data_IF_225792001688
#
_entry.id   IF_225792001688
#
_cell.length_a   1.000
_cell.length_b   1.000
_cell.length_c   1.000
_cell.angle_alpha   90.00
_cell.angle_beta   90.00
_cell.angle_gamma   90.00
#
_symmetry.space_group_name_H-M   'P 1'
#
loop_
_entity.id
_entity.type
_entity.pdbx_description
1 polymer ?
#
# COMPACT_ATOMS: atom_id res chain seq x y z
N UNK A 1 -15.62 31.05 -17.06
CA UNK A 1 -14.37 32.39 -16.55
C UNK A 1 -13.34 31.57 -17.51
N UNK A 2 -12.15 32.27 -17.35
CA UNK A 2 -11.16 32.21 -17.37
C UNK A 2 -10.29 32.60 -16.71
N UNK A 3 -9.08 32.05 -16.04
CA UNK A 3 -8.24 33.34 -15.25
C UNK A 3 -6.76 32.33 -14.92
N UNK A 4 -5.49 32.95 -14.14
CA UNK A 4 -4.40 32.00 -13.85
C UNK A 4 -4.60 32.17 -12.05
N UNK A 5 -3.64 31.06 -11.57
CA UNK A 5 -3.97 31.03 -10.44
C UNK A 5 -3.76 32.79 -9.02
N UNK A 6 -2.91 33.50 -9.85
CA UNK A 6 -3.23 34.73 -9.64
C UNK A 6 -4.62 35.42 -9.56
N UNK A 7 -5.37 35.55 -10.30
CA UNK A 7 -6.61 35.88 -10.84
C UNK A 7 -7.79 35.00 -9.69
N UNK A 8 -7.60 33.94 -9.31
CA UNK A 8 -8.41 32.96 -8.46
C UNK A 8 -7.85 33.34 -7.04
N UNK A 9 -6.91 33.45 -6.83
CA UNK A 9 -6.41 33.84 -5.46
C UNK A 9 -6.84 35.26 -5.14
N UNK A 10 -6.62 36.17 -6.39
CA UNK A 10 -6.93 37.35 -5.91
C UNK A 10 -8.79 37.90 -5.68
N UNK A 11 -9.51 37.05 -6.24
CA UNK A 11 -10.56 37.00 -6.26
C UNK A 11 -10.88 36.62 -4.65
N UNK A 12 -10.76 35.34 -4.48
CA UNK A 12 -10.87 34.85 -3.23
C UNK A 12 -10.76 36.08 -1.91
N UNK A 13 -9.35 36.62 -2.00
CA UNK A 13 -8.68 37.72 -0.85
C UNK A 13 -10.35 38.91 -1.09
N UNK A 14 -10.69 38.95 -2.44
CA UNK A 14 -11.55 40.36 -2.00
C UNK A 14 -12.73 39.73 -1.78
N UNK A 15 -13.56 38.06 -1.64
CA UNK A 15 -14.57 37.66 -1.15
C UNK A 15 -13.95 37.81 0.20
N UNK A 16 -13.15 37.04 0.86
CA UNK A 16 -12.78 36.95 2.62
C UNK A 16 -13.03 38.74 2.86
N UNK A 17 -12.36 40.11 1.99
CA UNK A 17 -12.39 41.11 2.43
C UNK A 17 -13.70 41.71 2.64
N UNK A 18 -14.80 41.16 1.50
CA UNK A 18 -15.86 41.81 1.50
C UNK A 18 -16.89 41.03 2.45
N UNK A 19 -16.82 40.13 2.96
CA UNK A 19 -17.43 39.55 4.44
C UNK A 19 -16.33 40.28 5.67
N UNK A 20 -15.31 40.83 5.70
CA UNK A 20 -15.01 41.34 7.00
C UNK A 20 -13.72 40.94 7.79
N UNK A 21 -13.43 39.27 6.29
CA UNK A 21 -11.98 38.80 7.17
C UNK A 21 -11.31 39.38 6.66
N UNK A 22 -9.99 39.48 7.45
CA UNK A 22 -8.66 39.66 6.80
C UNK A 22 -7.51 38.62 6.04
N UNK A 23 -7.78 39.26 4.82
CA UNK A 23 -7.09 37.96 3.76
C UNK A 23 -5.77 38.59 3.25
N UNK A 24 -4.99 38.04 2.88
CA UNK A 24 -3.93 38.23 1.55
C UNK A 24 -3.47 37.64 0.77
N UNK A 25 -2.67 38.29 0.03
CA UNK A 25 -2.39 37.36 -0.83
C UNK A 25 -0.98 36.94 -1.18
N UNK A 26 -0.89 35.80 -1.39
CA UNK A 26 0.35 34.99 -1.56
C UNK A 26 0.93 34.20 -2.61
N UNK A 27 1.91 34.98 -2.75
CA UNK A 27 2.90 34.15 -4.02
C UNK A 27 4.14 33.63 -3.63
N UNK A 28 4.11 32.28 -4.19
CA UNK A 28 5.37 31.58 -3.70
C UNK A 28 5.61 30.42 -4.65
N UNK A 29 6.09 28.86 -4.55
CA UNK A 29 6.16 27.88 -4.67
C UNK A 29 5.31 26.70 -4.43
N UNK A 30 4.74 25.87 -5.63
CA UNK A 30 3.98 24.88 -5.00
C UNK A 30 4.67 23.81 -5.63
N UNK A 31 5.09 23.02 -4.93
CA UNK A 31 5.51 21.80 -5.01
C UNK A 31 4.89 20.69 -4.68
N UNK A 32 4.99 19.58 -5.98
CA UNK A 32 3.73 18.50 -5.90
C UNK A 32 4.99 17.49 -5.94
N UNK A 33 4.89 16.35 -4.94
CA UNK A 33 5.37 15.06 -5.08
C UNK A 33 4.53 14.21 -5.77
N UNK A 34 4.95 13.06 -6.84
CA UNK A 34 4.23 12.21 -7.38
C UNK A 34 4.23 11.39 -5.85
N UNK A 35 2.93 10.93 -5.84
CA UNK A 35 2.53 9.67 -5.06
C UNK A 35 2.70 8.35 -5.31
N UNK A 36 2.88 7.75 -4.13
CA UNK A 36 3.26 6.26 -4.61
C UNK A 36 2.25 5.17 -5.15
N UNK A 37 1.09 5.37 -4.72
CA UNK A 37 0.12 4.45 -4.87
C UNK A 37 -0.71 5.74 -5.76
N UNK A 38 -1.70 5.48 -7.22
CA UNK A 38 -2.34 5.94 -7.68
C UNK A 38 -3.61 5.54 -6.41
N UNK A 39 -4.62 7.16 -6.25
CA UNK A 39 -5.53 6.99 -5.67
C UNK A 39 -6.56 6.33 -6.54
N UNK A 40 -6.88 5.17 -5.89
CA UNK A 40 -8.35 4.52 -6.26
C UNK A 40 -9.74 5.37 -6.49
N UNK A 41 -9.95 6.33 -5.20
CA UNK A 41 -11.57 6.93 -5.17
C UNK A 41 -11.35 8.21 -5.50
N UNK A 42 -9.89 8.69 -5.89
CA UNK A 42 -9.88 10.08 -5.74
C UNK A 42 -8.57 11.00 -7.01
N UNK A 43 -8.52 12.10 -6.89
CA UNK A 43 -7.94 12.40 -8.31
C UNK A 43 -6.24 12.11 -7.98
N UNK A 44 -6.11 11.06 -9.11
CA UNK A 44 -4.39 10.79 -9.18
C UNK A 44 -3.54 12.45 -9.02
N UNK A 45 -3.09 12.39 -7.73
CA UNK A 45 -1.66 13.12 -8.04
C UNK A 45 -0.86 13.21 -8.96
N UNK A 46 0.11 14.33 -8.45
CA UNK A 46 0.87 14.27 -9.33
C UNK A 46 1.94 13.50 -10.51
N UNK A 47 1.63 12.99 -11.50
CA UNK A 47 2.27 12.43 -12.49
C UNK A 47 3.65 12.38 -12.32
N UNK A 48 4.83 12.81 -12.27
CA UNK A 48 6.20 13.73 -11.64
C UNK A 48 6.19 14.41 -10.72
N UNK A 49 7.43 14.33 -9.94
CA UNK A 49 7.70 15.55 -9.02
C UNK A 49 8.05 17.10 -9.90
N UNK A 50 7.02 17.49 -9.41
CA UNK A 50 7.46 18.85 -10.16
C UNK A 50 7.20 20.09 -9.42
N UNK A 51 7.76 21.07 -9.61
CA UNK A 51 7.30 22.65 -9.08
C UNK A 51 7.02 23.76 -10.05
N UNK A 52 6.18 24.90 -9.31
CA UNK A 52 5.92 25.84 -10.07
C UNK A 52 5.54 26.95 -9.36
N UNK A 53 5.74 28.18 -9.84
CA UNK A 53 5.72 29.38 -8.85
C UNK A 53 3.55 29.11 -8.95
N UNK A 54 3.25 29.89 -7.84
CA UNK A 54 1.97 29.67 -7.80
C UNK A 54 1.61 30.55 -6.60
N UNK A 55 0.08 31.23 -6.84
CA UNK A 55 -0.53 32.30 -5.58
C UNK A 55 -1.67 31.37 -5.10
N UNK A 56 -1.62 31.75 -3.95
CA UNK A 56 -3.25 31.67 -3.17
C UNK A 56 -3.31 32.33 -1.88
N UNK A 57 -4.43 32.52 -1.40
CA UNK A 57 -5.63 33.25 -0.75
C UNK A 57 -4.77 32.85 0.55
N UNK A 58 -4.55 34.15 1.77
CA UNK A 58 -4.23 33.53 3.29
C UNK A 58 -5.15 34.01 3.66
N UNK A 59 -6.23 33.81 4.78
CA UNK A 59 -7.24 34.60 5.56
C UNK A 59 -6.79 34.40 7.16
N UNK A 60 -7.11 35.52 7.81
CA UNK A 60 -6.45 35.09 8.92
C UNK A 60 -7.34 35.13 10.21
N UNK A 61 -7.66 33.47 10.55
CA UNK A 61 -8.92 33.33 11.73
C UNK A 61 -8.32 33.62 13.53
N UNK A 62 -9.30 34.33 14.10
CA UNK A 62 -9.00 34.57 15.45
C UNK A 62 -8.58 32.99 16.36
N UNK A 63 -7.66 32.73 16.56
CA UNK A 63 -7.11 31.60 17.38
C UNK A 63 -6.59 30.56 16.87
N UNK A 64 -6.50 30.43 15.15
CA UNK A 64 -5.99 29.40 14.25
C UNK A 64 -4.62 30.24 12.99
N UNK A 65 -4.73 31.68 13.14
CA UNK A 65 -3.40 32.20 12.47
C UNK A 65 -4.31 32.37 11.30
N UNK A 66 -2.92 32.41 10.67
CA UNK A 66 -3.29 32.77 8.25
C UNK A 66 -3.42 31.10 8.21
N UNK A 67 -4.65 30.98 7.45
CA UNK A 67 -5.03 29.31 7.03
C UNK A 67 -4.99 29.80 5.45
N UNK A 68 -3.97 28.98 4.94
CA UNK A 68 -3.99 29.18 3.34
C UNK A 68 -5.00 28.55 2.29
N UNK A 69 -5.37 29.09 1.68
CA UNK A 69 -6.52 28.31 0.70
C UNK A 69 -6.27 28.68 -0.54
N UNK A 70 -6.14 27.46 -1.53
CA UNK A 70 -5.43 27.60 -2.91
C UNK A 70 -6.81 27.15 -3.72
N UNK A 71 -7.36 28.57 -4.36
CA UNK A 71 -8.59 27.91 -5.20
C UNK A 71 -7.94 27.58 -6.40
N UNK A 72 -7.27 27.22 -6.71
CA UNK A 72 -6.91 27.04 -8.21
C UNK A 72 -6.97 25.25 -8.14
N UNK A 73 -6.93 24.38 -6.94
CA UNK A 73 -6.87 23.27 -6.40
C UNK A 73 -8.13 23.37 -5.90
N UNK A 74 -8.80 24.01 -5.07
CA UNK A 74 -9.70 23.40 -4.06
C UNK A 74 -9.42 22.71 -2.67
N UNK A 75 -8.62 23.37 -2.54
CA UNK A 75 -7.75 22.48 -1.36
C UNK A 75 -7.39 23.58 -0.35
N UNK A 76 -6.94 23.33 0.66
CA UNK A 76 -6.57 24.06 1.69
C UNK A 76 -4.86 23.79 1.50
N UNK A 77 -3.89 25.21 1.57
CA UNK A 77 -2.35 25.25 1.27
C UNK A 77 -2.05 24.50 2.04
N UNK A 78 -1.23 23.59 1.58
CA UNK A 78 -0.44 22.45 2.08
C UNK A 78 0.84 22.35 2.57
N UNK A 79 1.95 21.56 2.31
CA UNK A 79 3.65 21.58 2.91
C UNK A 79 4.31 22.02 1.73
N UNK A 80 3.37 21.44 0.37
CA UNK A 80 4.41 21.79 -0.77
C UNK A 80 4.00 23.27 -1.28
N UNK A 81 3.01 24.03 -0.41
CA UNK A 81 3.02 25.42 -0.49
C UNK A 81 4.02 26.41 0.02
N UNK A 82 5.11 26.84 -0.50
CA UNK A 82 6.13 27.44 0.14
C UNK A 82 6.31 28.96 0.16
N UNK A 83 5.41 30.08 0.68
CA UNK A 83 5.52 31.15 0.76
C UNK A 83 6.55 31.53 0.05
N UNK A 84 6.76 32.75 -0.69
CA UNK A 84 7.83 33.77 -1.05
C UNK A 84 7.32 35.04 -0.90
N UNK A 85 6.36 35.23 -0.81
CA UNK A 85 5.95 37.03 -0.20
C UNK A 85 4.70 36.71 -0.04
N UNK A 86 4.31 37.53 1.30
CA UNK A 86 2.58 37.38 1.49
C UNK A 86 2.11 38.84 1.65
N UNK A 87 1.54 39.39 0.74
CA UNK A 87 1.38 41.21 0.41
C UNK A 87 -0.82 41.27 0.24
N UNK A 88 -0.82 42.57 1.07
CA UNK A 88 -2.23 42.70 0.55
C UNK A 88 -2.84 42.79 -0.84
N UNK A 89 -1.96 43.19 -1.73
CA UNK A 89 -2.46 43.65 -3.04
C UNK A 89 -1.16 42.59 -4.03
N UNK A 90 -1.57 42.23 -5.18
CA UNK A 90 -0.36 40.90 -6.08
C UNK A 90 0.55 41.84 -6.27
N UNK A 91 0.19 43.24 -6.88
CA UNK A 91 1.26 43.97 -7.18
C UNK A 91 2.44 44.07 -6.30
N UNK A 92 2.14 44.01 -5.08
CA UNK A 92 3.52 43.89 -4.06
C UNK A 92 4.42 42.88 -4.36
N UNK A 93 4.05 42.05 -4.43
CA UNK A 93 4.03 40.74 -5.12
C UNK A 93 5.06 39.79 -6.37
N UNK A 94 4.63 41.28 -6.71
CA UNK A 94 5.66 41.31 -8.32
C UNK A 94 7.25 41.21 -8.77
N UNK A 95 7.32 39.76 -9.26
CA UNK A 95 8.73 39.75 -9.26
C UNK A 95 10.01 40.54 -10.08
N UNK A 96 9.42 41.22 -10.74
CA UNK A 96 9.40 42.57 -11.65
C UNK A 96 8.18 43.69 -11.74
N UNK A 97 9.12 44.48 -11.96
CA UNK A 97 7.91 45.77 -11.54
C UNK A 97 8.42 47.00 -12.43
N UNK A 98 7.56 47.44 -13.59
CA UNK A 98 8.02 48.81 -14.56
C UNK A 98 6.91 49.12 -15.62
N UNK A 99 7.57 50.15 -16.90
CA UNK A 99 6.57 49.76 -17.77
C UNK A 99 6.72 48.98 -19.03
N UNK A 100 5.75 48.85 -19.76
CA UNK A 100 6.01 48.04 -21.20
C UNK A 100 6.09 48.85 -22.57
N UNK A 101 6.95 48.69 -23.22
CA UNK A 101 7.19 49.25 -24.49
C UNK A 101 7.80 48.00 -25.50
N UNK A 102 7.61 48.08 -26.16
CA UNK A 102 8.00 47.23 -27.41
C UNK A 102 9.16 47.07 -27.65
N UNK A 103 9.61 45.97 -27.16
CA UNK A 103 10.49 45.48 -26.77
C UNK A 103 11.25 43.65 -27.29
N UNK A 104 12.11 43.65 -28.50
CA UNK A 104 12.50 41.96 -28.69
C UNK A 104 13.86 42.02 -27.06
N UNK A 105 12.75 40.63 -26.63
CA UNK A 105 13.81 40.42 -25.27
C UNK A 105 13.43 38.48 -25.58
N UNK A 106 14.12 37.95 -24.83
CA UNK A 106 14.22 36.28 -24.76
C UNK A 106 14.32 36.28 -23.47
N UNK A 107 13.24 35.72 -22.76
CA UNK A 107 12.74 35.40 -21.19
C UNK A 107 13.36 33.35 -21.44
N UNK A 108 14.14 33.22 -19.63
CA UNK A 108 14.26 32.27 -19.40
C UNK A 108 13.99 32.07 -18.29
N UNK A 109 13.50 31.17 -17.49
CA UNK A 109 13.16 30.63 -16.82
C UNK A 109 13.28 29.13 -16.32
N UNK A 110 13.79 28.50 -14.74
CA UNK A 110 14.36 27.20 -14.93
C UNK A 110 13.68 27.04 -13.38
N UNK A 111 12.98 25.99 -12.75
CA UNK A 111 12.78 25.66 -11.67
C UNK A 111 13.22 23.95 -12.26
N UNK A 112 14.13 23.38 -10.86
CA UNK A 112 14.04 21.56 -10.51
C UNK A 112 13.71 21.81 -9.14
N UNK A 113 13.34 20.46 -8.50
CA UNK A 113 13.01 19.82 -7.54
C UNK A 113 14.08 18.48 -7.76
N UNK A 114 14.36 18.25 -6.58
CA UNK A 114 15.23 16.67 -5.94
C UNK A 114 14.82 16.14 -4.52
N UNK A 115 15.22 15.18 -4.52
CA UNK A 115 14.73 14.19 -3.04
C UNK A 115 16.35 14.00 -2.50
N UNK A 116 16.25 14.85 -1.37
CA UNK A 116 17.45 14.38 -1.05
C UNK A 116 17.34 13.06 0.10
N UNK A 117 16.38 12.73 0.47
CA UNK A 117 16.11 11.36 1.39
C UNK A 117 14.97 10.92 0.96
N UNK A 118 14.43 9.59 0.93
CA UNK A 118 13.15 8.87 0.54
C UNK A 118 13.72 7.65 1.59
N UNK A 119 12.61 7.72 2.80
CA UNK A 119 12.71 6.31 3.37
C UNK A 119 12.50 5.14 2.43
N UNK A 120 12.77 3.55 2.55
CA UNK A 120 12.60 2.61 2.10
C UNK A 120 10.74 2.80 2.05
N UNK A 121 9.94 2.79 0.80
CA UNK A 121 8.85 2.63 0.39
C UNK A 121 8.13 1.22 0.64
N UNK A 122 7.44 1.06 1.24
CA UNK A 122 6.89 -0.16 1.38
C UNK A 122 5.72 -0.62 0.17
N UNK A 123 5.23 0.66 -0.17
CA UNK A 123 4.58 0.32 -1.83
C UNK A 123 5.54 0.62 -2.79
N UNK A 124 6.90 0.23 -2.83
CA UNK A 124 7.54 0.16 -3.69
C UNK A 124 8.52 -1.29 -4.11
N UNK A 125 8.95 -1.90 -5.09
CA UNK A 125 9.91 -2.88 -4.92
C UNK A 125 11.09 -1.97 -4.14
N UNK A 126 12.12 -2.81 -3.55
CA UNK A 126 13.37 -2.84 -2.96
C UNK A 126 13.66 -2.18 -4.40
N UNK A 127 15.18 -1.00 -4.58
CA UNK A 127 16.20 -1.48 -5.27
C UNK A 127 17.04 -2.16 -5.66
N UNK A 128 17.81 -2.81 -6.59
CA UNK A 128 18.46 -4.04 -7.04
C UNK A 128 19.27 -3.61 -5.65
N UNK A 129 19.95 -2.57 -5.27
CA UNK A 129 21.30 -2.55 -4.39
C UNK A 129 20.93 -3.00 -3.23
N UNK A 130 19.50 -2.15 -2.80
CA UNK A 130 18.66 -2.65 -1.39
C UNK A 130 18.80 -4.10 -1.11
N UNK A 131 18.27 -4.63 -2.60
CA UNK A 131 17.87 -6.34 -2.38
C UNK A 131 19.11 -7.27 -2.43
N UNK A 132 20.31 -6.88 -3.27
CA UNK A 132 21.34 -7.76 -2.85
C UNK A 132 22.28 -7.37 -1.63
N UNK A 133 21.99 -6.39 -0.68
CA UNK A 133 22.37 -5.91 0.65
C UNK A 133 21.09 -6.97 1.35
N UNK A 134 19.89 -7.11 1.50
CA UNK A 134 18.93 -7.85 2.08
C UNK A 134 19.50 -9.60 2.00
N UNK A 135 19.73 -10.08 0.71
CA UNK A 135 20.39 -11.05 0.10
C UNK A 135 21.62 -11.41 0.97
N UNK A 136 22.82 -10.21 0.82
CA UNK A 136 24.31 -10.85 1.50
C UNK A 136 24.07 -10.77 3.04
N UNK A 137 22.97 -10.62 3.98
CA UNK A 137 22.79 -10.37 4.86
C UNK A 137 22.15 -11.63 5.76
N UNK A 138 21.35 -12.05 4.62
CA UNK A 138 20.99 -13.14 4.62
C UNK A 138 21.84 -14.59 4.79
N UNK A 139 22.52 -14.20 3.62
CA UNK A 139 23.70 -15.48 3.35
C UNK A 139 24.71 -15.23 4.95
N UNK A 140 24.47 -14.32 4.80
CA UNK A 140 25.07 -13.88 6.64
C UNK A 140 24.98 -14.48 7.97
N UNK A 141 23.47 -14.81 7.94
CA UNK A 141 22.66 -15.46 9.02
C UNK A 141 22.95 -16.72 8.65
N UNK A 142 22.63 -17.18 7.42
CA UNK A 142 22.72 -18.75 7.04
C UNK A 142 23.91 -19.82 7.72
N UNK A 143 25.19 -18.76 7.41
CA UNK A 143 26.30 -19.31 7.85
C UNK A 143 26.69 -19.09 9.10
N UNK A 144 26.09 -17.85 9.52
CA UNK A 144 25.74 -18.34 11.68
C UNK A 144 25.30 -19.75 11.98
N UNK A 145 23.45 -19.75 11.53
CA UNK A 145 22.98 -20.90 12.04
C UNK A 145 23.74 -22.37 11.72
N UNK A 146 24.43 -22.43 10.43
CA UNK A 146 25.41 -23.36 9.99
C UNK A 146 26.25 -23.47 11.08
N UNK A 147 27.00 -22.49 11.26
CA UNK A 147 28.47 -22.88 12.00
C UNK A 147 27.60 -22.89 13.72
N UNK A 148 26.25 -22.64 13.72
CA UNK A 148 25.63 -22.74 15.21
C UNK A 148 25.11 -24.49 15.03
N UNK A 149 24.99 -25.09 14.38
CA UNK A 149 24.47 -26.39 14.29
C UNK A 149 22.65 -25.95 14.68
N UNK A 150 22.26 -25.05 13.95
CA UNK A 150 20.99 -24.63 14.33
C UNK A 150 19.96 -25.36 12.91
N UNK A 151 19.45 -26.83 13.45
CA UNK A 151 19.43 -27.54 12.20
C UNK A 151 17.52 -27.35 12.13
N UNK A 152 16.82 -26.66 13.34
CA UNK A 152 15.40 -26.25 13.13
C UNK A 152 15.53 -25.20 12.56
N UNK A 153 15.09 -24.93 11.62
CA UNK A 153 14.28 -23.15 11.19
C UNK A 153 12.49 -23.06 11.03
N UNK A 154 12.20 -22.85 11.58
CA UNK A 154 10.70 -22.32 12.08
C UNK A 154 10.57 -21.35 11.02
N UNK A 155 9.38 -21.98 9.82
CA UNK A 155 8.68 -20.47 8.87
C UNK A 155 8.22 -19.76 9.26
N UNK A 156 8.27 -18.59 8.95
CA UNK A 156 6.80 -17.31 9.61
C UNK A 156 5.83 -17.95 8.68
N UNK A 157 4.54 -17.71 9.24
CA UNK A 157 3.40 -17.78 8.83
C UNK A 157 2.53 -16.02 7.84
N UNK A 158 2.71 -16.63 6.62
CA UNK A 158 2.61 -15.62 5.68
C UNK A 158 0.79 -15.50 5.84
N UNK A 159 0.34 -14.59 6.14
CA UNK A 159 -1.04 -13.81 6.85
C UNK A 159 -1.61 -13.11 4.78
N UNK A 160 -2.68 -13.84 4.84
CA UNK A 160 -3.37 -13.07 3.20
C UNK A 160 -4.39 -12.91 3.84
N UNK A 161 -4.61 -11.55 3.44
CA UNK A 161 -5.91 -10.00 3.73
C UNK A 161 -6.54 -9.65 2.76
N UNK A 162 -8.00 -10.01 1.79
CA UNK A 162 -8.45 -10.01 0.69
C UNK A 162 -8.35 -8.21 0.40
N UNK A 163 -7.70 -8.07 -0.83
CA UNK A 163 -7.53 -6.34 -1.15
C UNK A 163 -9.39 -5.94 -1.12
N UNK A 164 -10.29 -7.23 -1.72
CA UNK A 164 -11.30 -6.63 -2.01
C UNK A 164 -12.46 -6.42 -1.01
N UNK A 165 -11.95 -7.15 0.28
CA UNK A 165 -12.54 -6.81 1.61
C UNK A 165 -11.73 -7.17 2.32
N UNK A 166 -11.29 -6.09 3.14
CA UNK A 166 -10.19 -6.37 4.48
C UNK A 166 -11.38 -5.95 5.61
N UNK A 167 -11.98 -5.44 5.13
CA UNK A 167 -12.70 -4.85 6.82
C UNK A 167 -14.37 -5.75 7.17
N UNK A 168 -14.39 -6.91 6.33
CA UNK A 168 -15.70 -8.07 6.68
C UNK A 168 -14.92 -8.37 8.48
N UNK A 169 -15.65 -8.81 8.98
CA UNK A 169 -15.53 -10.07 10.28
C UNK A 169 -14.66 -11.35 9.74
N UNK A 170 -14.94 -11.86 8.56
CA UNK A 170 -14.27 -13.05 8.01
C UNK A 170 -12.10 -12.50 8.06
N UNK A 171 -11.88 -11.44 7.54
CA UNK A 171 -11.03 -10.91 7.85
C UNK A 171 -10.04 -10.22 8.73
N UNK A 172 -10.77 -9.76 9.90
CA UNK A 172 -10.85 -9.08 11.13
C UNK A 172 -10.78 -10.01 12.69
N UNK A 173 -12.36 -10.92 12.80
CA UNK A 173 -12.40 -11.45 13.99
C UNK A 173 -12.97 -13.31 13.75
N UNK A 174 -13.84 -13.28 12.73
CA UNK A 174 -14.19 -14.60 12.58
C UNK A 174 -13.22 -15.61 11.91
N UNK A 175 -13.37 -16.69 13.00
CA UNK A 175 -12.35 -18.04 12.41
C UNK A 175 -12.66 -18.57 10.92
N UNK A 176 -13.94 -19.16 10.62
CA UNK A 176 -13.80 -18.79 8.72
C UNK A 176 -15.07 -18.28 8.76
N UNK A 177 -14.80 -17.78 7.53
CA UNK A 177 -15.69 -16.90 6.78
C UNK A 177 -16.20 -17.46 5.35
N UNK A 178 -16.95 -16.95 4.87
CA UNK A 178 -17.10 -17.84 3.55
C UNK A 178 -16.38 -17.53 2.49
N UNK A 179 -15.68 -17.27 2.40
CA UNK A 179 -14.06 -17.15 1.39
C UNK A 179 -12.95 -17.62 1.60
N UNK A 180 -12.78 -17.47 2.32
CA UNK A 180 -11.27 -17.30 3.49
C UNK A 180 -10.91 -18.61 3.24
N UNK A 181 -11.61 -19.99 3.21
CA UNK A 181 -10.88 -21.36 3.11
C UNK A 181 -10.86 -21.16 1.90
N UNK A 182 -11.41 -20.82 0.65
CA UNK A 182 -11.41 -21.46 -0.68
C UNK A 182 -9.97 -20.59 -1.28
N UNK A 183 -9.76 -19.73 -0.96
CA UNK A 183 -8.67 -18.60 -1.35
C UNK A 183 -7.45 -19.18 -0.67
N UNK A 184 -7.27 -19.57 0.56
CA UNK A 184 -6.38 -20.21 1.26
C UNK A 184 -6.01 -21.55 0.81
N UNK A 185 -6.99 -22.33 -0.27
CA UNK A 185 -7.10 -23.30 -0.51
C UNK A 185 -5.96 -23.40 -2.27
N UNK A 186 -6.61 -22.32 -2.74
CA UNK A 186 -5.95 -21.63 -4.31
C UNK A 186 -4.87 -21.70 -3.82
N UNK A 187 -4.43 -20.75 -2.92
CA UNK A 187 -3.19 -19.78 -2.60
C UNK A 187 -2.11 -21.29 -1.74
N UNK A 188 -2.35 -22.13 -1.43
CA UNK A 188 -1.23 -23.17 -0.92
C UNK A 188 -1.42 -24.67 -1.81
N UNK A 189 -2.03 -24.04 -3.03
CA UNK A 189 -1.57 -25.46 -4.31
C UNK A 189 -0.93 -24.19 -5.22
N UNK A 190 -1.07 -23.32 -5.50
CA UNK A 190 -0.11 -22.41 -6.34
C UNK A 190 1.26 -22.60 -5.58
N UNK A 191 1.60 -22.30 -4.02
CA UNK A 191 2.56 -22.74 -3.26
C UNK A 191 2.94 -23.35 -3.92
N UNK A 192 2.23 -24.86 -3.50
CA UNK A 192 3.40 -26.45 -3.90
C UNK A 192 3.48 -27.01 -4.95
N UNK A 193 2.60 -25.82 -6.25
CA UNK A 193 3.38 -25.95 -7.83
C UNK A 193 4.55 -25.65 -7.44
N UNK A 194 4.72 -24.20 -7.05
CA UNK A 194 6.13 -23.52 -7.18
C UNK A 194 7.16 -24.07 -6.74
N UNK A 195 6.86 -24.34 -5.36
CA UNK A 195 7.91 -24.81 -3.99
C UNK A 195 8.08 -26.19 -3.74
N UNK A 196 7.11 -26.84 -3.82
CA UNK A 196 6.72 -28.55 -3.62
C UNK A 196 6.08 -29.54 -4.58
N UNK A 197 6.39 -29.34 -5.68
CA UNK A 197 5.56 -29.80 -6.93
C UNK A 197 5.19 -31.55 -6.54
N UNK A 198 6.35 -32.12 -5.91
CA UNK A 198 6.08 -33.43 -5.32
C UNK A 198 5.98 -33.80 -3.77
N UNK A 199 5.28 -32.53 -2.95
CA UNK A 199 5.02 -32.43 -1.61
C UNK A 199 3.42 -32.80 -1.74
N UNK A 200 2.96 -33.56 -0.69
CA UNK A 200 1.81 -33.06 -0.21
C UNK A 200 1.39 -32.20 0.45
N UNK A 201 -0.42 -31.44 0.28
CA UNK A 201 -0.67 -30.70 1.22
C UNK A 201 -1.80 -31.83 2.04
N UNK A 202 -1.34 -31.49 3.48
CA UNK A 202 -2.27 -31.88 4.78
C UNK A 202 -3.17 -30.92 5.23
N UNK A 203 -4.19 -31.42 5.33
CA UNK A 203 -5.49 -30.26 6.01
C UNK A 203 -5.61 -30.80 7.46
N UNK A 204 -5.46 -29.64 7.76
CA UNK A 204 -5.28 -30.34 9.70
C UNK A 204 -5.95 -29.09 10.27
N UNK A 205 -6.01 -29.31 11.85
CA UNK A 205 -6.57 -28.37 13.11
C UNK A 205 -5.61 -27.59 13.22
N UNK A 206 -5.70 -26.35 12.97
CA UNK A 206 -4.98 -25.33 13.29
C UNK A 206 -4.94 -24.82 14.75
N UNK A 207 -4.89 -23.43 14.95
CA UNK A 207 -4.67 -23.07 16.64
C UNK A 207 -6.29 -23.39 16.89
N UNK A 208 -6.41 -23.01 18.47
CA UNK A 208 -7.24 -23.34 19.41
C UNK A 208 -7.36 -22.28 19.93
N UNK A 209 -8.45 -20.91 19.91
CA UNK A 209 -8.18 -19.88 21.03
C UNK A 209 -9.45 -20.15 21.93
N UNK A 210 -9.10 -19.33 23.27
CA UNK A 210 -10.11 -19.63 24.14
C UNK A 210 -11.25 -19.01 24.09
N UNK A 211 -12.31 -19.52 23.67
CA UNK A 211 -14.07 -18.61 23.96
C UNK A 211 -13.80 -19.28 22.34
N UNK A 212 -13.39 -20.32 21.44
CA UNK A 212 -14.43 -20.62 20.38
C UNK A 212 -14.67 -22.17 20.39
N UNK A 213 -15.60 -23.03 20.13
CA UNK A 213 -16.31 -23.88 20.26
C UNK A 213 -16.07 -24.85 19.43
N UNK A 214 -14.78 -24.73 18.37
CA UNK A 214 -14.04 -25.66 17.58
C UNK A 214 -12.76 -24.98 17.14
N UNK A 215 -11.33 -25.91 16.74
CA UNK A 215 -10.13 -25.33 16.89
C UNK A 215 -10.29 -24.62 15.54
N UNK A 216 -9.47 -23.88 14.83
CA UNK A 216 -9.19 -23.58 13.64
C UNK A 216 -8.66 -24.62 12.46
N UNK A 217 -8.73 -24.47 11.89
CA UNK A 217 -8.16 -25.12 11.03
C UNK A 217 -6.82 -24.13 9.84
N UNK A 218 -5.77 -25.30 9.09
CA UNK A 218 -4.50 -25.21 8.82
C UNK A 218 -4.38 -26.23 7.48
N UNK A 219 -3.77 -25.18 6.54
CA UNK A 219 -3.26 -25.98 5.55
C UNK A 219 -2.13 -26.29 5.56
N UNK A 220 -1.39 -27.19 5.42
CA UNK A 220 0.18 -27.12 5.41
C UNK A 220 0.51 -28.00 4.58
N UNK A 221 1.90 -27.25 3.42
CA UNK A 221 2.57 -28.25 2.93
C UNK A 221 3.77 -28.87 3.38
N UNK A 222 3.83 -30.01 2.73
CA UNK A 222 4.80 -30.81 3.36
C UNK A 222 5.93 -31.31 1.63
N UNK A 223 7.26 -31.38 2.09
CA UNK A 223 7.83 -32.06 1.36
C UNK A 223 9.27 -32.58 1.74
N UNK A 224 10.20 -33.10 1.31
CA UNK A 224 11.32 -33.52 1.48
C UNK A 224 12.35 -32.52 0.71
N UNK A 225 13.26 -32.15 1.25
CA UNK A 225 14.98 -31.59 0.75
C UNK A 225 15.50 -32.22 -0.37
N UNK A 226 15.40 -33.61 0.24
CA UNK A 226 16.09 -34.62 -1.14
C UNK A 226 15.24 -34.49 -2.03
N UNK A 227 14.39 -34.52 -2.38
CA UNK A 227 13.51 -33.98 -4.07
C UNK A 227 12.79 -35.25 -3.97
N UNK A 228 12.50 -36.22 -3.09
CA UNK A 228 11.28 -37.94 -3.30
C UNK A 228 10.31 -37.08 -2.88
N UNK A 229 9.19 -37.94 -4.07
CA UNK A 229 7.95 -37.80 -3.08
C UNK A 229 7.55 -38.03 -1.65
N UNK A 230 6.63 -37.42 -1.36
CA UNK A 230 6.33 -37.53 -0.35
C UNK A 230 4.81 -38.29 -0.59
N UNK A 231 3.82 -38.07 -1.70
CA UNK A 231 2.84 -38.98 -2.43
C UNK A 231 3.05 -38.74 -3.88
N UNK A 232 2.64 -40.02 -4.04
CA UNK A 232 2.83 -40.44 -5.61
C UNK A 232 2.23 -40.32 -6.80
N UNK A 233 0.68 -40.21 -5.99
CA UNK A 233 -0.01 -40.43 -6.86
C UNK A 233 -1.74 -39.01 -6.56
N UNK A 234 -1.19 -38.43 -7.13
CA UNK A 234 -2.13 -37.07 -6.66
C UNK A 234 -3.56 -36.93 -7.05
N UNK A 235 -4.08 -37.34 -7.76
CA UNK A 235 -5.67 -37.91 -8.05
C UNK A 235 -6.14 -38.49 -7.17
N UNK A 236 -5.35 -39.18 -6.08
CA UNK A 236 -6.19 -39.69 -4.80
C UNK A 236 -6.75 -38.45 -4.06
N UNK A 237 -5.48 -37.15 -4.02
CA UNK A 237 -5.97 -36.01 -3.04
C UNK A 237 -7.46 -35.68 -3.59
N UNK A 238 -8.34 -35.70 -2.19
CA UNK A 238 -9.84 -35.16 -2.59
C UNK A 238 -9.72 -33.82 -2.96
N UNK A 239 -10.31 -32.61 -4.21
CA UNK A 239 -11.08 -31.61 -3.77
C UNK A 239 -11.63 -30.70 -2.53
N UNK A 240 -11.26 -29.86 -2.25
CA UNK A 240 -11.69 -29.10 -0.76
C UNK A 240 -13.32 -28.90 -0.96
N UNK A 241 -13.31 -28.09 -2.35
CA UNK A 241 -14.29 -27.87 -2.81
C UNK A 241 -15.34 -28.93 -3.46
N UNK A 242 -15.06 -29.68 -3.73
CA UNK A 242 -15.64 -31.05 -4.63
C UNK A 242 -16.60 -32.30 -3.50
N UNK A 243 -17.94 -31.52 -3.36
CA UNK A 243 -18.72 -33.25 -3.04
C UNK A 243 -18.47 -34.42 -4.00
N UNK A 244 -18.01 -34.95 -3.46
CA UNK A 244 -17.75 -36.65 -3.90
C UNK A 244 -19.26 -37.53 -3.24
N UNK A 245 -19.99 -37.05 -2.76
CA UNK A 245 -21.25 -37.66 -2.14
C UNK A 245 -21.24 -39.13 -1.61
N UNK A 246 -19.81 -38.79 -0.12
CA UNK A 246 -19.81 -39.75 0.96
C UNK A 246 -20.36 -39.55 1.53
N UNK A 247 -20.95 -40.50 2.19
CA UNK A 247 -21.84 -40.21 3.21
C UNK A 247 -21.03 -40.92 4.76
N UNK A 248 -21.69 -40.80 5.83
CA UNK A 248 -21.57 -41.39 7.54
C UNK A 248 -21.07 -42.88 7.36
N UNK A 249 -22.33 -43.38 6.56
CA UNK A 249 -21.70 -45.04 6.55
C UNK A 249 -20.28 -45.24 5.79
N UNK A 250 -20.44 -44.67 4.61
CA UNK A 250 -18.84 -45.33 3.68
C UNK A 250 -18.12 -44.79 4.45
N UNK A 251 -18.19 -43.48 5.34
CA UNK A 251 -16.63 -43.29 6.77
C UNK A 251 -16.84 -43.95 7.35
N UNK A 252 -17.59 -44.75 7.90
CA UNK A 252 -18.06 -46.07 9.08
C UNK A 252 -17.12 -46.92 8.16
N UNK A 253 -17.41 -47.32 7.61
CA UNK A 253 -16.99 -48.45 6.62
C UNK A 253 -15.51 -48.40 6.19
N UNK A 254 -14.98 -47.55 5.58
CA UNK A 254 -13.28 -47.15 5.15
C UNK A 254 -13.02 -47.55 6.46
N UNK A 255 -13.21 -46.69 7.50
CA UNK A 255 -12.23 -46.64 8.87
C UNK A 255 -12.21 -48.01 9.58
N UNK A 256 -13.83 -48.73 9.71
CA UNK A 256 -13.75 -50.11 9.98
C UNK A 256 -12.25 -50.68 9.11
N UNK A 257 -12.63 -50.77 7.82
CA UNK A 257 -11.55 -51.48 6.77
C UNK A 257 -9.96 -51.26 6.94
N UNK A 258 -10.06 -49.97 7.08
CA UNK A 258 -8.72 -49.74 7.64
C UNK A 258 -7.77 -50.05 8.69
N UNK A 259 -8.92 -49.92 10.06
CA UNK A 259 -8.27 -50.45 10.86
C UNK A 259 -8.35 -52.31 10.79
N UNK A 260 -8.64 -52.83 10.50
CA UNK A 260 -8.50 -54.68 10.13
C UNK A 260 -7.60 -54.69 9.36
N UNK A 261 -6.73 -53.82 8.52
CA UNK A 261 -6.19 -53.92 7.94
C UNK A 261 -4.67 -53.37 7.94
N UNK A 262 -4.55 -52.39 8.81
CA UNK A 262 -3.18 -52.14 9.30
C UNK A 262 -2.76 -52.60 10.92
N UNK A 263 -4.07 -53.65 11.61
CA UNK A 263 -3.61 -54.85 12.29
C UNK A 263 -3.71 -56.31 11.80
#
# INVERSE_FOLDING_TARGET
GSGSCRDSAWLLVQLFRHLGLAARFVSGYLIQLKPDIESLDGPSGAAEDFTDLHAWTEVFLPGAGWIGLDPTSGLFAGEGHIPLACTPEPLNAAPIAGTVEKCEVTFHHEMSISRVHEDPRITKPYTDEVWERIDSVGHQVDKALEAGDVRLTMGGEPTFVSIDDMDSDEWKTAAVGPTKRGLAGNLIELLRQRFAPQGMIHYGQGKWYPGESLPRWALTCMWRTDGQPIWNDHMLLAAPEENYDHDVEQAQLFATTLAKRLW
#
